data_IF_541417271507
#
_entry.id   IF_541417271507
#
_cell.length_a   1.000
_cell.length_b   1.000
_cell.length_c   1.000
_cell.angle_alpha   90.00
_cell.angle_beta   90.00
_cell.angle_gamma   90.00
#
_symmetry.space_group_name_H-M   'P 1'
#
loop_
_entity.id
_entity.type
_entity.pdbx_description
1 polymer ?
#
# COMPACT_ATOMS: atom_id res chain seq x y z
N UNK A 1 -4.70 -1.21 -21.60
CA UNK A 1 -5.52 -2.85 -20.81
C UNK A 1 -4.80 -3.69 -21.13
N UNK A 2 -3.83 -3.89 -19.99
CA UNK A 2 -3.13 -5.30 -19.98
C UNK A 2 -2.76 -5.22 -18.36
N UNK A 3 -2.78 -6.50 -17.78
CA UNK A 3 -2.49 -6.92 -16.54
C UNK A 3 -3.85 -7.45 -15.69
N UNK A 4 -4.77 -7.81 -15.75
CA UNK A 4 -6.12 -8.25 -15.65
C UNK A 4 -6.32 -9.32 -15.32
N UNK A 5 -5.57 -10.22 -16.78
CA UNK A 5 -5.82 -11.56 -16.63
C UNK A 5 -4.75 -12.14 -15.32
N UNK A 6 -3.44 -11.80 -15.15
CA UNK A 6 -2.79 -12.69 -14.06
C UNK A 6 -3.52 -12.55 -12.82
N UNK A 7 -4.14 -11.24 -12.56
CA UNK A 7 -4.29 -11.07 -11.18
C UNK A 7 -5.90 -11.52 -10.72
N UNK A 8 -6.68 -12.24 -11.59
CA UNK A 8 -7.43 -12.80 -11.58
C UNK A 8 -7.36 -14.61 -11.10
N UNK A 9 -6.28 -14.50 -11.37
CA UNK A 9 -6.08 -16.26 -11.80
C UNK A 9 -5.13 -16.75 -10.17
N UNK A 10 -4.19 -15.68 -9.42
CA UNK A 10 -3.99 -15.36 -8.32
C UNK A 10 -5.03 -15.40 -7.45
N UNK A 11 -5.97 -14.58 -7.34
CA UNK A 11 -6.74 -14.22 -6.60
C UNK A 11 -7.85 -15.15 -6.62
N UNK A 12 -8.09 -15.90 -7.63
CA UNK A 12 -8.80 -17.18 -7.57
C UNK A 12 -8.31 -18.62 -6.43
N UNK A 13 -6.66 -18.64 -6.90
CA UNK A 13 -5.98 -19.51 -6.20
C UNK A 13 -5.93 -19.07 -4.77
N UNK A 14 -5.96 -17.67 -4.33
CA UNK A 14 -6.03 -17.61 -2.86
C UNK A 14 -7.24 -18.06 -2.48
N UNK A 15 -8.55 -17.65 -2.93
CA UNK A 15 -9.61 -18.60 -2.66
C UNK A 15 -9.93 -19.56 -2.61
N UNK A 16 -9.51 -20.63 -3.32
CA UNK A 16 -9.62 -22.03 -3.69
C UNK A 16 -8.21 -22.12 -1.90
N UNK A 17 -7.60 -21.65 -1.58
CA UNK A 17 -6.61 -22.11 -0.40
C UNK A 17 -4.90 -22.40 -0.90
N UNK A 18 -4.52 -22.01 -2.31
CA UNK A 18 -2.98 -22.37 -2.07
C UNK A 18 -2.73 -21.38 -1.47
N UNK A 19 -1.72 -22.05 -0.86
CA UNK A 19 -0.61 -21.84 0.02
C UNK A 19 0.79 -20.69 -0.36
N UNK A 20 0.81 -21.00 -1.80
CA UNK A 20 2.05 -20.32 -2.42
C UNK A 20 1.05 -18.62 -2.48
N UNK A 21 -0.30 -18.96 -3.19
CA UNK A 21 -1.45 -17.68 -3.84
C UNK A 21 -0.77 -16.88 -2.25
N UNK A 22 -1.39 -17.26 -1.18
CA UNK A 22 -1.68 -16.71 -0.17
C UNK A 22 0.06 -15.63 0.61
N UNK A 23 1.02 -16.46 0.33
CA UNK A 23 2.46 -16.44 0.84
C UNK A 23 2.69 -14.92 -0.60
N UNK A 24 2.39 -15.10 -1.62
CA UNK A 24 2.55 -14.24 -2.53
C UNK A 24 1.74 -13.11 -1.83
N UNK A 25 0.55 -12.82 -1.65
CA UNK A 25 -0.28 -11.96 -1.29
C UNK A 25 -0.17 -11.36 0.11
N UNK A 26 0.72 -12.58 1.03
CA UNK A 26 0.68 -11.79 2.22
C UNK A 26 2.47 -10.78 2.03
N UNK A 27 3.12 -11.78 1.41
CA UNK A 27 4.78 -10.71 1.42
C UNK A 27 4.33 -9.49 0.52
N UNK A 28 3.41 -8.77 -0.62
CA UNK A 28 2.73 -8.02 -1.40
C UNK A 28 2.45 -7.09 -0.46
N UNK A 29 1.34 -7.53 0.41
CA UNK A 29 0.12 -6.59 0.84
C UNK A 29 0.27 -6.28 2.37
N UNK A 30 1.02 -7.39 2.99
CA UNK A 30 0.98 -7.05 4.54
C UNK A 30 1.00 -5.85 5.29
N UNK A 31 2.12 -5.56 4.94
CA UNK A 31 2.82 -3.98 5.20
C UNK A 31 1.86 -2.49 4.91
N UNK A 32 1.29 -2.89 3.55
CA UNK A 32 0.78 -1.66 3.25
C UNK A 32 -0.67 -2.06 4.20
N UNK A 33 -1.37 -2.57 4.73
CA UNK A 33 -2.18 -2.61 5.30
C UNK A 33 -2.01 -2.42 6.80
N UNK A 34 -0.72 -3.24 7.42
CA UNK A 34 -0.25 -2.91 8.48
C UNK A 34 -0.05 -1.45 8.83
N UNK A 35 0.58 -0.47 8.04
CA UNK A 35 0.66 1.27 7.92
C UNK A 35 -0.47 1.75 8.00
N UNK A 36 -1.49 1.25 7.12
CA UNK A 36 -3.06 1.33 7.13
C UNK A 36 -3.19 1.76 8.27
N UNK A 37 -3.40 0.29 8.88
CA UNK A 37 -4.18 0.05 10.37
C UNK A 37 -3.08 0.49 11.35
N UNK A 38 -1.68 1.20 11.37
CA UNK A 38 -1.14 2.09 12.03
C UNK A 38 -1.67 3.66 12.16
N UNK A 39 -2.12 3.90 11.35
CA UNK A 39 -2.80 5.30 10.67
C UNK A 39 -3.79 5.47 12.03
N UNK A 40 -4.52 4.61 12.48
CA UNK A 40 -5.67 4.56 13.05
C UNK A 40 -5.44 4.35 14.73
N UNK A 41 -4.52 3.48 14.46
CA UNK A 41 -4.40 3.25 16.29
C UNK A 41 -2.87 3.60 16.81
N UNK A 42 -1.96 3.80 15.92
CA UNK A 42 -0.56 4.76 16.41
C UNK A 42 0.51 3.82 17.14
N UNK A 43 -0.12 2.79 17.52
CA UNK A 43 0.85 1.35 18.18
C UNK A 43 0.92 0.60 16.79
N UNK A 44 2.33 0.48 16.89
CA UNK A 44 2.79 -0.87 15.49
C UNK A 44 2.20 -2.40 15.57
N UNK A 45 2.56 -2.64 17.22
CA UNK A 45 2.24 -4.37 17.39
C UNK A 45 0.43 -3.79 17.45
N UNK A 46 -0.01 -3.57 17.65
CA UNK A 46 -1.39 -3.63 17.51
C UNK A 46 -1.93 -3.40 16.29
N UNK A 47 -1.36 -2.65 15.31
CA UNK A 47 -1.74 -2.45 13.76
C UNK A 47 -1.22 -3.71 13.27
N UNK A 48 0.04 -4.36 13.19
CA UNK A 48 -0.08 -5.88 12.86
C UNK A 48 -0.56 -7.10 13.25
N UNK A 49 -1.25 -6.70 14.64
CA UNK A 49 -1.99 -8.07 15.50
C UNK A 49 -3.18 -7.81 14.71
N UNK A 50 -4.05 -6.51 14.66
CA UNK A 50 -5.30 -6.45 13.71
C UNK A 50 -5.10 -7.01 12.24
N UNK A 51 -4.24 -6.50 11.84
CA UNK A 51 -3.97 -7.13 10.61
C UNK A 51 -3.77 -8.85 9.91
N UNK A 52 -2.79 -9.02 11.29
CA UNK A 52 -2.79 -10.47 11.55
C UNK A 52 -4.04 -11.29 11.30
N UNK A 53 -5.15 -10.84 11.78
CA UNK A 53 -6.44 -11.55 12.14
C UNK A 53 -6.95 -11.54 11.31
N UNK A 54 -6.91 -10.16 11.06
CA UNK A 54 -8.05 -10.00 9.60
C UNK A 54 -7.69 -10.99 8.21
N UNK A 55 -6.13 -10.78 7.64
CA UNK A 55 -5.75 -12.30 7.19
C UNK A 55 -5.78 -13.31 7.44
N UNK A 56 -6.21 -13.96 8.61
CA UNK A 56 -6.36 -15.53 9.58
C UNK A 56 -7.97 -15.57 9.00
N UNK A 57 -8.78 -14.77 9.00
CA UNK A 57 -9.67 -14.98 8.75
C UNK A 57 -10.43 -14.57 7.60
N UNK A 58 -9.57 -13.77 6.77
CA UNK A 58 -9.79 -14.19 4.93
C UNK A 58 -9.52 -15.64 4.54
N UNK A 59 -8.46 -16.14 5.37
CA UNK A 59 -7.76 -17.62 5.35
C UNK A 59 -9.02 -18.46 5.34
N UNK A 60 -9.57 -18.55 6.63
CA UNK A 60 -10.38 -19.27 7.12
C UNK A 60 -12.23 -19.18 7.11
N UNK A 61 -12.00 -17.46 6.10
CA UNK A 61 -13.71 -17.73 5.82
C UNK A 61 -14.25 -17.81 4.50
N UNK A 62 -13.13 -18.67 3.30
CA UNK A 62 -13.38 -18.92 2.14
C UNK A 62 -14.72 -17.71 1.76
N UNK A 63 -14.53 -16.76 1.28
CA UNK A 63 -15.35 -15.90 0.69
C UNK A 63 -14.45 -15.86 -0.96
N UNK A 64 -15.90 -15.87 -1.55
CA UNK A 64 -15.49 -15.51 -3.16
C UNK A 64 -15.21 -13.64 -3.47
N UNK A 65 -13.99 -13.74 -4.15
CA UNK A 65 -13.64 -12.02 -4.70
C UNK A 65 -13.62 -12.34 -6.02
N UNK A 66 -13.97 -11.55 -6.50
CA UNK A 66 -14.38 -11.94 -8.51
C UNK A 66 -13.23 -10.71 -8.52
N UNK A 67 -12.67 -10.18 -7.96
CA UNK A 67 -11.15 -9.37 -8.36
C UNK A 67 -10.60 -8.66 -7.05
N UNK A 68 -9.18 -8.59 -7.18
CA UNK A 68 -8.30 -8.39 -6.42
C UNK A 68 -8.71 -6.94 -5.68
N UNK A 69 -9.34 -6.26 -6.85
CA UNK A 69 -9.79 -4.56 -5.97
C UNK A 69 -11.16 -5.23 -4.60
N UNK A 70 -12.06 -6.07 -5.20
CA UNK A 70 -12.79 -6.41 -4.12
C UNK A 70 -12.33 -6.85 -3.15
N UNK A 71 -11.09 -7.59 -3.30
CA UNK A 71 -10.42 -8.51 -2.11
C UNK A 71 -9.85 -7.29 -0.83
N UNK A 72 -9.05 -5.97 -1.37
CA UNK A 72 -8.70 -5.34 -0.95
C UNK A 72 -9.84 -4.39 -0.44
N UNK A 73 -10.55 -3.92 -1.20
CA UNK A 73 -11.93 -3.05 -0.44
C UNK A 73 -12.68 -3.80 0.74
N UNK A 74 -12.45 -5.13 0.94
CA UNK A 74 -13.05 -5.68 2.22
C UNK A 74 -12.24 -5.94 2.88
N UNK A 75 -11.13 -6.30 2.97
CA UNK A 75 -9.63 -5.99 4.00
C UNK A 75 -9.14 -4.43 4.21
N UNK A 76 -9.53 -3.60 3.71
CA UNK A 76 -9.19 -2.22 4.19
C UNK A 76 -10.53 -2.15 5.06
N UNK A 77 -12.05 -2.45 4.91
CA UNK A 77 -12.82 -2.01 5.37
C UNK A 77 -12.96 -2.78 6.69
N UNK A 78 -12.18 -4.00 6.64
CA UNK A 78 -12.12 -5.02 7.77
C UNK A 78 -11.36 -4.25 9.00
N UNK A 79 -10.41 -4.19 8.88
CA UNK A 79 -9.14 -3.49 9.27
C UNK A 79 -9.86 -2.06 10.17
N UNK A 80 -10.23 -1.69 9.01
CA UNK A 80 -10.48 -0.44 9.73
C UNK A 80 -11.51 -0.38 10.75
N UNK A 81 -12.48 -1.45 10.96
CA UNK A 81 -13.74 -2.06 11.70
C UNK A 81 -12.83 -2.35 12.97
N UNK A 82 -11.74 -2.95 12.99
CA UNK A 82 -11.23 -3.89 13.80
C UNK A 82 -10.46 -2.41 14.75
N UNK A 83 -9.33 -1.64 13.94
CA UNK A 83 -9.23 -0.45 14.48
C UNK A 83 -10.30 0.35 15.29
N UNK A 84 -11.34 0.53 14.80
CA UNK A 84 -12.68 0.83 15.85
C UNK A 84 -12.62 0.26 16.57
N UNK A 85 -12.85 -0.79 16.58
CA UNK A 85 -13.38 -1.45 17.75
C UNK A 85 -12.29 -1.55 18.89
N UNK A 86 -11.16 -1.74 18.35
CA UNK A 86 -9.71 -1.93 19.36
C UNK A 86 -10.00 -0.08 20.09
N UNK A 87 -10.08 0.90 18.91
CA UNK A 87 -10.02 2.36 19.73
C UNK A 87 -11.37 2.71 20.80
N UNK A 88 -12.35 2.09 20.31
CA UNK A 88 -13.46 1.85 21.07
C UNK A 88 -13.51 0.82 22.34
N UNK A 89 -12.89 0.02 22.39
CA UNK A 89 -12.49 -0.82 23.97
C UNK A 89 -11.52 0.01 24.60
N UNK A 90 -10.73 0.47 24.05
CA UNK A 90 -9.38 0.96 24.77
C UNK A 90 -10.33 2.50 25.27
N UNK A 91 -10.91 3.01 24.59
CA UNK A 91 -11.67 4.45 25.01
C UNK A 91 -12.58 3.90 26.48
N UNK A 92 -13.19 2.54 26.37
CA UNK A 92 -14.03 1.82 27.37
C UNK A 92 -13.31 1.65 28.57
N UNK A 93 -12.20 1.42 27.98
CA UNK A 93 -11.36 0.98 29.46
C UNK A 93 -10.72 2.34 30.62
N UNK A 94 -10.58 3.31 29.23
CA UNK A 94 -10.06 5.07 29.67
C UNK A 94 -11.55 5.71 30.09
N UNK A 95 -12.92 5.76 29.47
CA UNK A 95 -14.05 6.30 29.82
C UNK A 95 -14.52 5.67 30.85
N UNK A 96 -14.17 3.95 31.27
CA UNK A 96 -14.72 4.57 33.04
C UNK A 96 -14.27 6.29 33.70
N UNK A 97 -13.44 6.95 33.08
CA UNK A 97 -13.36 7.95 33.67
C UNK A 97 -13.53 9.65 32.90
N UNK A 98 -14.33 9.25 31.44
CA UNK A 98 -14.91 10.13 30.48
C UNK A 98 -15.38 9.60 29.66
N UNK A 99 -16.64 9.68 28.60
CA UNK A 99 -17.17 9.27 27.43
C UNK A 99 -16.24 10.51 26.21
N UNK A 100 -15.98 9.77 25.12
CA UNK A 100 -16.37 10.39 23.93
C UNK A 100 -16.09 9.32 23.27
N UNK A 101 -17.46 9.80 21.95
CA UNK A 101 -17.50 9.25 20.97
C UNK A 101 -17.01 9.28 19.70
N UNK A 102 -16.25 8.17 18.98
CA UNK A 102 -15.68 8.29 17.79
C UNK A 102 -16.60 8.48 16.81
N UNK A 103 -15.76 9.93 15.88
CA UNK A 103 -16.75 9.73 14.67
C UNK A 103 -16.21 9.23 13.48
N UNK A 104 -17.09 8.45 12.85
CA UNK A 104 -16.74 7.45 11.52
C UNK A 104 -16.66 8.84 10.49
N UNK A 105 -14.79 9.04 10.04
CA UNK A 105 -14.88 10.19 8.81
C UNK A 105 -14.67 9.25 7.46
N UNK A 106 -15.52 9.64 6.38
CA UNK A 106 -15.54 8.36 5.35
C UNK A 106 -14.48 9.01 4.43
N UNK A 107 -14.06 10.45 4.73
CA UNK A 107 -12.83 11.48 3.44
C UNK A 107 -11.61 10.70 4.20
N UNK A 108 -11.29 10.38 5.52
CA UNK A 108 -10.48 10.30 6.22
C UNK A 108 -10.26 9.06 5.67
N UNK A 109 -10.84 7.80 5.60
CA UNK A 109 -10.95 6.85 5.29
C UNK A 109 -10.54 6.39 3.63
N UNK A 110 -10.85 7.27 2.82
CA UNK A 110 -11.03 6.99 1.41
C UNK A 110 -9.23 7.36 1.37
N UNK A 111 -9.10 9.11 1.77
CA UNK A 111 -7.60 9.12 1.90
C UNK A 111 -6.45 8.66 2.24
N UNK A 112 -6.55 8.05 3.29
CA UNK A 112 -5.99 7.11 3.97
C UNK A 112 -5.63 6.15 3.05
N UNK A 113 -7.05 5.27 2.17
CA UNK A 113 -6.62 4.29 1.32
C UNK A 113 -5.57 4.56 0.11
N UNK A 114 -6.07 6.18 -0.24
CA UNK A 114 -5.61 6.22 -1.39
C UNK A 114 -4.28 6.64 -1.25
N UNK A 115 -3.37 6.81 -0.60
CA UNK A 115 -2.14 7.54 0.02
C UNK A 115 -1.76 5.88 -0.13
N UNK A 116 -1.62 5.08 0.66
CA UNK A 116 -1.08 3.62 1.10
C UNK A 116 -1.07 3.31 -0.85
N UNK A 117 -2.04 3.02 -1.50
CA UNK A 117 -1.81 2.47 -2.87
C UNK A 117 -0.92 3.26 -3.98
N UNK A 118 -0.91 4.43 -3.31
CA UNK A 118 -0.65 5.31 -4.51
C UNK A 118 0.57 4.96 -3.67
N UNK A 119 1.16 4.83 -2.98
CA UNK A 119 3.00 4.96 -2.36
C UNK A 119 3.40 3.33 -2.97
N UNK A 120 2.44 2.21 -2.70
CA UNK A 120 2.76 1.19 -3.37
C UNK A 120 3.24 0.60 -4.57
N UNK A 121 1.89 1.52 -5.58
CA UNK A 121 2.31 1.60 -6.61
C UNK A 121 3.17 2.14 -7.30
N UNK A 122 3.60 2.87 -6.73
CA UNK A 122 4.92 3.77 -7.04
C UNK A 122 6.59 3.07 -6.57
N UNK A 123 6.20 2.42 -5.68
CA UNK A 123 7.54 1.36 -5.01
C UNK A 123 7.39 0.41 -5.87
N UNK A 124 6.46 -0.22 -6.35
CA UNK A 124 6.35 -1.04 -6.88
C UNK A 124 7.26 -1.17 -8.38
N UNK A 125 6.32 -0.13 -9.32
CA UNK A 125 6.86 0.51 -10.21
C UNK A 125 8.31 1.07 -10.55
N UNK A 126 9.16 1.56 -9.01
CA UNK A 126 10.79 2.07 -8.88
C UNK A 126 11.28 0.57 -9.06
N UNK A 127 10.56 -0.31 -8.36
CA UNK A 127 11.39 -1.88 -8.32
C UNK A 127 11.67 -2.49 -9.64
N UNK A 128 10.49 -1.83 -10.51
CA UNK A 128 10.64 -2.37 -11.74
C UNK A 128 11.25 -1.12 -12.93
N UNK A 129 12.08 -0.61 -12.29
CA UNK A 129 13.07 0.17 -13.27
C UNK A 129 14.54 -0.56 -13.56
N UNK A 130 15.25 -0.35 -14.43
CA UNK A 130 16.43 -0.85 -15.06
C UNK A 130 17.56 -0.49 -13.42
N UNK A 131 18.28 -1.74 -13.32
CA UNK A 131 19.25 -1.40 -12.18
C UNK A 131 19.60 0.05 -11.45
N UNK A 132 20.04 0.74 -12.04
CA UNK A 132 21.00 2.00 -12.15
C UNK A 132 19.84 3.28 -11.88
N UNK A 133 18.86 2.93 -12.97
CA UNK A 133 17.72 3.85 -12.55
C UNK A 133 16.78 3.87 -11.47
N UNK A 134 16.36 2.67 -11.53
CA UNK A 134 16.13 2.37 -9.78
C UNK A 134 17.23 3.02 -8.59
N UNK A 135 18.35 2.03 -8.74
CA UNK A 135 19.17 3.10 -7.27
C UNK A 135 19.25 4.62 -7.47
N UNK A 136 19.49 5.23 -8.21
CA UNK A 136 19.13 6.70 -8.30
C UNK A 136 17.26 6.90 -8.08
N UNK A 137 16.46 6.50 -7.47
CA UNK A 137 15.13 6.76 -7.65
C UNK A 137 15.24 6.81 -6.01
N UNK A 138 15.56 5.41 -5.42
CA UNK A 138 15.67 5.07 -4.14
C UNK A 138 16.60 5.77 -3.53
N UNK A 139 17.88 6.08 -3.80
CA UNK A 139 18.51 7.69 -3.20
C UNK A 139 17.48 8.84 -2.99
N UNK A 140 16.86 9.16 -3.64
CA UNK A 140 15.97 10.42 -4.15
C UNK A 140 14.80 10.38 -2.86
N UNK A 141 14.40 9.03 -3.03
CA UNK A 141 13.12 9.01 -2.03
C UNK A 141 13.87 8.90 -0.79
N UNK A 142 15.23 8.74 -0.45
CA UNK A 142 15.70 8.89 1.20
C UNK A 142 16.47 10.18 1.04
N UNK A 143 15.92 11.33 0.35
CA UNK A 143 16.22 12.87 0.24
C UNK A 143 17.55 13.08 0.08
N UNK A 144 17.88 12.75 -1.14
CA UNK A 144 19.37 13.02 -1.71
C UNK A 144 19.28 13.83 -2.52
N UNK A 145 20.20 14.74 -2.56
CA UNK A 145 20.45 15.69 -3.96
C UNK A 145 20.68 15.06 -5.26
N UNK A 146 20.65 16.00 -6.27
CA UNK A 146 21.15 15.32 -7.62
C UNK A 146 22.71 15.32 -7.48
N UNK A 147 23.35 16.13 -6.66
CA UNK A 147 25.38 16.09 -6.25
C UNK A 147 25.34 14.96 -5.55
N UNK A 148 24.75 14.82 -4.32
CA UNK A 148 25.04 13.75 -3.81
C UNK A 148 24.77 12.36 -4.11
N UNK A 149 23.56 12.50 -5.02
CA UNK A 149 23.73 10.96 -5.88
C UNK A 149 24.52 10.91 -6.88
N UNK A 150 25.18 11.74 -7.97
CA UNK A 150 26.37 11.94 -8.56
C UNK A 150 27.66 11.44 -7.66
N UNK A 151 27.78 11.92 -6.60
CA UNK A 151 29.11 11.78 -5.82
C UNK A 151 28.80 10.61 -4.88
N UNK A 152 27.86 10.05 -4.85
CA UNK A 152 27.55 8.64 -4.00
C UNK A 152 27.70 6.94 -4.96
N UNK A 153 27.28 7.56 -6.42
CA UNK A 153 27.33 6.53 -7.28
C UNK A 153 28.49 6.78 -8.82
N UNK A 154 29.24 8.06 -8.53
CA UNK A 154 30.41 8.25 -9.04
C UNK A 154 30.34 8.35 -10.53
N UNK A 155 29.27 9.43 -10.64
CA UNK A 155 28.56 9.27 -12.10
C UNK A 155 28.55 10.99 -12.10
N UNK A 156 28.19 11.23 -13.20
CA UNK A 156 28.23 13.05 -13.68
C UNK A 156 26.89 13.52 -13.19
N UNK A 157 26.79 14.83 -12.94
CA UNK A 157 25.81 15.51 -12.47
C UNK A 157 24.46 15.56 -13.88
N UNK A 158 24.95 15.44 -14.91
CA UNK A 158 24.12 15.39 -16.23
C UNK A 158 23.72 13.64 -16.44
N UNK A 159 24.75 13.25 -15.99
CA UNK A 159 24.06 11.25 -16.20
C UNK A 159 23.03 11.06 -15.28
N UNK A 160 22.89 11.79 -14.01
CA UNK A 160 22.07 11.92 -12.95
C UNK A 160 20.80 12.23 -13.61
N UNK A 161 20.67 13.32 -14.44
CA UNK A 161 19.61 14.11 -14.51
C UNK A 161 18.77 13.58 -16.40
N UNK A 162 20.18 12.75 -16.67
CA UNK A 162 19.56 11.65 -17.71
C UNK A 162 18.60 10.42 -17.47
N UNK A 163 18.99 9.86 -16.06
CA UNK A 163 18.64 8.98 -15.30
C UNK A 163 17.53 9.06 -15.23
N UNK A 164 17.48 10.63 -14.13
CA UNK A 164 15.68 10.87 -13.95
C UNK A 164 15.05 10.91 -14.94
N UNK A 165 15.29 11.58 -16.13
CA UNK A 165 14.55 11.52 -16.95
C UNK A 165 14.13 10.38 -17.70
N UNK A 166 14.69 9.37 -18.09
CA UNK A 166 14.31 8.23 -18.30
C UNK A 166 13.92 7.83 -17.71
N UNK A 167 14.18 7.46 -15.97
CA UNK A 167 13.27 7.03 -15.07
C UNK A 167 11.53 7.04 -15.12
N UNK A 168 11.45 9.28 -15.05
CA UNK A 168 10.50 9.67 -15.07
C UNK A 168 9.73 8.90 -16.39
N UNK A 169 9.75 9.03 -17.87
CA UNK A 169 9.13 8.38 -18.37
C UNK A 169 8.75 6.72 -18.46
N UNK A 170 9.47 5.91 -18.05
CA UNK A 170 9.30 4.67 -17.65
C UNK A 170 8.02 4.66 -16.86
N UNK A 171 8.29 5.23 -15.96
CA UNK A 171 7.29 5.66 -14.17
C UNK A 171 5.95 6.03 -15.19
N UNK A 172 5.97 6.90 -15.77
CA UNK A 172 4.81 7.38 -16.58
C UNK A 172 4.27 6.72 -17.41
N UNK A 173 5.00 5.90 -17.90
CA UNK A 173 3.73 4.84 -19.08
C UNK A 173 3.55 3.85 -18.17
N UNK A 174 3.96 3.35 -16.88
CA UNK A 174 3.68 2.29 -15.89
C UNK A 174 2.27 2.84 -15.18
N UNK A 175 2.34 3.88 -14.44
CA UNK A 175 1.24 4.73 -14.03
C UNK A 175 0.52 5.51 -14.64
N UNK A 176 0.74 5.16 -16.21
CA UNK A 176 -0.54 6.28 -17.05
C UNK A 176 -1.96 5.87 -16.34
N UNK A 177 -2.74 4.57 -15.96
CA UNK A 177 -4.27 4.45 -15.74
C UNK A 177 -3.82 5.28 -14.39
N UNK A 178 -3.12 5.72 -13.42
CA UNK A 178 -3.30 6.24 -12.69
C UNK A 178 -3.13 8.02 -12.40
N UNK A 179 -2.03 8.65 -13.33
CA UNK A 179 -2.32 9.92 -13.67
C UNK A 179 -3.19 10.16 -14.51
N UNK A 180 -3.93 9.75 -15.20
CA UNK A 180 -5.64 9.76 -15.98
C UNK A 180 -6.44 10.20 -15.01
N UNK A 181 -6.59 9.72 -13.90
CA UNK A 181 -7.43 10.09 -12.95
C UNK A 181 -6.80 11.04 -12.30
N UNK A 182 -5.90 11.90 -12.06
CA UNK A 182 -5.36 12.98 -11.53
C UNK A 182 -5.90 14.27 -12.60
N UNK A 183 -5.55 14.03 -13.68
CA UNK A 183 -6.20 15.19 -14.76
C UNK A 183 -7.18 15.47 -14.42
N UNK A 184 -8.53 14.54 -14.29
CA UNK A 184 -9.39 14.97 -14.08
C UNK A 184 -9.97 15.74 -13.14
N UNK A 185 -9.43 15.76 -11.89
CA UNK A 185 -10.17 16.41 -10.78
C UNK A 185 -8.86 17.92 -10.52
N UNK A 186 -8.93 18.47 -11.24
CA UNK A 186 -7.78 19.49 -11.75
C UNK A 186 -8.77 20.70 -12.64
#
# INVERSE_FOLDING_TARGET
>A
MTDTGNHNIWVKQLIEGDEAAYKIFFKEYYQIFAHFAFKYVKDIDVAEDIVHDVILDLYSNKRDFTSLNKLKSFLYLSIKNRCFNYIEHENAKQNYLQASTLQQDEDYFLDAIIEEEVYFLMHKAINELPDQIQTIYELSLKGKSNEEIARVLNLSLDSVKSYKKRGKQILKEKLKGLICFLSVTL
#
